data_IF_121976724556
#
_entry.id   IF_121976724556
#
_cell.length_a   1.000
_cell.length_b   1.000
_cell.length_c   1.000
_cell.angle_alpha   90.00
_cell.angle_beta   90.00
_cell.angle_gamma   90.00
#
_symmetry.space_group_name_H-M   'P 1'
#
loop_
_entity.id
_entity.type
_entity.pdbx_description
1 polymer ?
#
# COMPACT_ATOMS: atom_id res chain seq x y z
N UNK A 1 -5.08 -17.25 -23.72
CA UNK A 1 -4.65 -18.05 -22.73
C UNK A 1 -5.64 -17.71 -22.01
N UNK A 2 -5.97 -19.16 -21.26
CA UNK A 2 -7.21 -19.73 -20.43
C UNK A 2 -6.71 -18.28 -19.18
N UNK A 3 -7.72 -17.81 -18.44
CA UNK A 3 -7.71 -17.29 -17.22
C UNK A 3 -6.75 -17.84 -16.19
N UNK A 4 -5.95 -17.20 -15.52
CA UNK A 4 -5.52 -18.36 -14.48
C UNK A 4 -6.00 -17.72 -13.26
N UNK A 5 -7.13 -17.02 -13.13
CA UNK A 5 -7.93 -16.76 -12.23
C UNK A 5 -9.26 -16.59 -12.17
N UNK A 6 -10.34 -17.33 -11.40
CA UNK A 6 -11.55 -16.84 -11.26
C UNK A 6 -12.57 -16.62 -9.97
N UNK A 7 -13.93 -16.06 -10.25
CA UNK A 7 -13.93 -15.31 -9.39
C UNK A 7 -14.91 -16.38 -8.69
N UNK A 8 -15.14 -16.59 -7.36
CA UNK A 8 -16.10 -17.73 -6.40
C UNK A 8 -16.44 -17.10 -5.27
N UNK A 9 -17.63 -17.71 -4.76
CA UNK A 9 -17.98 -17.80 -3.44
C UNK A 9 -17.30 -18.35 -2.46
N UNK A 10 -16.79 -17.41 -1.45
CA UNK A 10 -15.74 -17.48 -0.45
C UNK A 10 -16.92 -18.09 0.55
N UNK A 11 -16.66 -18.27 1.48
CA UNK A 11 -17.56 -19.07 2.72
C UNK A 11 -17.38 -18.01 3.50
N UNK A 12 -18.47 -17.27 3.79
CA UNK A 12 -18.39 -16.95 4.99
C UNK A 12 -17.47 -15.18 4.65
N UNK A 13 -16.73 -14.79 3.55
CA UNK A 13 -15.99 -13.96 2.88
C UNK A 13 -16.68 -12.77 1.83
N UNK A 14 -18.00 -13.71 1.80
CA UNK A 14 -18.71 -12.82 0.31
C UNK A 14 -18.06 -13.64 -1.21
N UNK A 15 -17.45 -12.81 -1.76
CA UNK A 15 -17.14 -13.18 -2.73
C UNK A 15 -15.48 -13.33 -3.10
N UNK A 16 -14.70 -14.29 -3.52
CA UNK A 16 -13.05 -14.05 -4.03
C UNK A 16 -12.73 -14.65 -5.27
N UNK A 17 -11.39 -14.41 -5.06
CA UNK A 17 -10.87 -14.80 -6.02
C UNK A 17 -9.81 -16.22 -6.11
N UNK A 18 -9.88 -17.06 -7.07
CA UNK A 18 -9.39 -18.46 -6.72
C UNK A 18 -8.27 -18.63 -7.74
N UNK A 19 -7.44 -19.44 -7.59
CA UNK A 19 -6.63 -19.77 -9.13
C UNK A 19 -7.66 -20.81 -9.90
N UNK A 20 -7.14 -21.18 -10.87
CA UNK A 20 -7.23 -21.98 -12.20
C UNK A 20 -6.47 -23.04 -12.55
N UNK A 21 -5.70 -22.77 -12.25
CA UNK A 21 -4.52 -23.94 -12.16
C UNK A 21 -3.26 -23.60 -11.14
N UNK A 22 -2.43 -24.62 -11.31
CA UNK A 22 -1.12 -24.23 -10.34
C UNK A 22 -0.34 -23.03 -11.09
N UNK A 23 0.25 -22.50 -9.68
CA UNK A 23 1.11 -21.41 -10.10
C UNK A 23 2.47 -20.97 -9.25
N UNK A 24 3.30 -20.96 -9.63
CA UNK A 24 4.37 -20.71 -8.98
C UNK A 24 4.79 -19.57 -8.31
N UNK A 25 5.82 -19.17 -7.32
CA UNK A 25 6.17 -18.00 -6.77
C UNK A 25 6.79 -16.88 -8.06
N UNK A 26 6.31 -15.60 -8.13
CA UNK A 26 7.19 -14.62 -8.97
C UNK A 26 5.67 -14.64 -10.13
N UNK A 27 5.53 -15.44 -10.43
CA UNK A 27 4.25 -15.60 -11.59
C UNK A 27 3.09 -14.26 -11.41
N UNK A 28 3.08 -13.77 -12.39
CA UNK A 28 1.56 -12.80 -12.70
C UNK A 28 0.35 -13.71 -13.00
N UNK A 29 -0.43 -13.35 -12.01
CA UNK A 29 -1.68 -14.28 -11.83
C UNK A 29 -2.87 -12.97 -12.37
N UNK A 30 -2.68 -12.25 -12.53
CA UNK A 30 -3.93 -11.21 -13.22
C UNK A 30 -3.49 -9.68 -13.50
N UNK A 31 -3.74 -8.72 -14.21
CA UNK A 31 -3.20 -7.22 -14.67
C UNK A 31 -4.42 -6.54 -14.43
N UNK A 32 -4.16 -5.21 -14.04
CA UNK A 32 -5.97 -4.51 -14.01
C UNK A 32 -5.15 -3.15 -14.42
N UNK A 33 -5.85 -2.29 -14.96
CA UNK A 33 -5.82 -1.22 -15.36
C UNK A 33 -7.38 -0.57 -13.80
N UNK A 34 -7.08 0.90 -13.69
CA UNK A 34 -7.52 1.54 -12.59
C UNK A 34 -9.15 1.42 -13.57
N UNK A 35 -10.43 1.50 -12.69
CA UNK A 35 -11.43 2.03 -12.95
C UNK A 35 -11.60 3.38 -13.16
N UNK A 36 -11.18 4.23 -12.32
CA UNK A 36 -10.47 5.21 -12.12
C UNK A 36 -9.33 5.59 -10.78
N UNK A 37 -8.92 6.61 -10.79
CA UNK A 37 -7.59 6.58 -10.11
C UNK A 37 -7.40 8.51 -9.81
N UNK A 38 -6.84 9.11 -8.46
CA UNK A 38 -6.26 10.50 -8.71
C UNK A 38 -5.26 10.23 -7.87
N UNK A 39 -4.45 11.42 -8.38
CA UNK A 39 -2.87 11.64 -7.49
C UNK A 39 -3.65 12.27 -6.51
N UNK A 40 -2.75 11.93 -4.69
CA UNK A 40 -3.09 12.21 -3.91
C UNK A 40 -2.15 13.37 -3.96
N UNK A 41 -1.95 13.62 -2.15
CA UNK A 41 -1.43 15.25 -2.11
C UNK A 41 0.27 15.06 -1.81
N UNK A 42 0.55 13.54 -1.41
CA UNK A 42 2.45 13.21 -1.71
C UNK A 42 3.01 13.31 -3.06
N UNK A 43 1.95 12.48 -3.72
CA UNK A 43 2.31 12.73 -5.54
C UNK A 43 2.21 14.21 -6.40
N UNK A 44 1.04 14.97 -5.20
CA UNK A 44 0.97 15.82 -6.68
C UNK A 44 2.14 17.10 -6.41
N UNK A 45 2.05 16.66 -7.73
CA UNK A 45 3.48 17.74 -8.60
C UNK A 45 4.48 17.30 -8.61
N UNK A 46 5.13 16.07 -7.90
CA UNK A 46 5.90 15.42 -8.36
C UNK A 46 5.59 14.03 -9.21
N UNK A 47 4.41 13.75 -9.58
CA UNK A 47 4.42 12.94 -10.53
C UNK A 47 3.23 13.10 -11.86
N UNK A 48 3.56 12.69 -12.96
CA UNK A 48 2.06 13.57 -13.57
C UNK A 48 0.97 12.33 -13.84
N UNK A 49 -0.03 13.09 -13.54
CA UNK A 49 -1.67 13.01 -13.34
C UNK A 49 -2.10 11.48 -14.52
N UNK A 50 -1.39 11.46 -15.38
CA UNK A 50 -1.77 10.25 -16.45
C UNK A 50 -0.65 9.11 -16.42
N UNK A 51 1.01 9.09 -16.36
CA UNK A 51 1.23 7.98 -16.51
C UNK A 51 1.56 7.60 -14.59
N UNK A 52 1.33 8.59 -13.92
CA UNK A 52 2.12 8.34 -12.41
C UNK A 52 3.31 8.27 -12.49
N UNK A 53 4.15 8.67 -13.57
CA UNK A 53 5.71 8.78 -13.72
C UNK A 53 6.26 10.04 -12.84
N UNK A 54 7.59 10.06 -12.54
CA UNK A 54 8.14 11.30 -12.17
C UNK A 54 9.35 11.69 -12.76
N UNK A 55 8.83 12.68 -13.37
CA UNK A 55 9.95 13.54 -14.24
C UNK A 55 10.20 14.50 -13.84
N UNK A 56 11.62 14.99 -14.19
CA UNK A 56 12.03 16.27 -14.36
C UNK A 56 11.49 17.50 -14.11
N UNK A 57 10.40 17.69 -15.10
CA UNK A 57 10.21 18.96 -15.32
C UNK A 57 8.11 18.42 -15.90
N UNK A 58 7.29 19.11 -14.61
CA UNK A 58 5.69 19.05 -15.63
C UNK A 58 5.15 20.26 -15.68
N UNK A 59 4.19 19.54 -16.90
CA UNK A 59 3.27 20.74 -17.72
C UNK A 59 2.14 20.67 -16.76
N UNK A 60 1.68 22.51 -17.11
CA UNK A 60 0.22 22.38 -16.39
C UNK A 60 -0.57 22.57 -17.31
N UNK A 61 -1.77 21.84 -16.54
CA UNK A 61 -3.09 22.16 -17.74
C UNK A 61 -3.52 23.81 -17.39
N UNK A 62 -3.36 24.28 -18.43
CA UNK A 62 -3.40 25.70 -18.68
C UNK A 62 -5.02 26.27 -18.04
N UNK A 63 -6.33 25.34 -17.90
CA UNK A 63 -7.23 25.50 -18.11
C UNK A 63 -7.62 25.73 -16.22
N UNK A 64 -7.52 24.89 -15.23
CA UNK A 64 -7.35 24.62 -14.24
C UNK A 64 -6.25 24.95 -13.26
N UNK A 65 -5.16 24.97 -14.04
CA UNK A 65 -3.40 25.32 -13.03
C UNK A 65 -3.21 24.24 -12.00
N UNK A 66 -4.08 23.10 -11.87
CA UNK A 66 -4.17 22.31 -10.95
C UNK A 66 -3.30 20.58 -11.62
N UNK A 67 -3.88 20.15 -12.51
CA UNK A 67 -3.32 19.17 -12.91
C UNK A 67 -2.46 19.42 -14.06
N UNK A 68 -0.95 18.24 -13.50
CA UNK A 68 0.22 18.48 -14.01
C UNK A 68 0.97 17.52 -14.84
N UNK A 69 1.06 17.06 -15.83
CA UNK A 69 1.54 16.11 -17.13
C UNK A 69 2.92 15.89 -17.30
N UNK A 70 3.43 14.80 -17.46
CA UNK A 70 5.16 14.90 -18.09
C UNK A 70 5.58 15.35 -19.56
N UNK A 71 4.08 15.12 -20.42
CA UNK A 71 4.22 15.41 -21.85
C UNK A 71 2.88 16.19 -22.28
N UNK A 72 2.89 16.51 -23.12
CA UNK A 72 1.52 16.64 -24.26
C UNK A 72 1.05 15.41 -24.50
N UNK A 73 1.10 14.14 -24.84
CA UNK A 73 0.86 13.00 -25.16
C UNK A 73 -0.16 12.56 -23.65
N UNK A 74 0.62 13.02 -22.53
CA UNK A 74 -0.25 12.04 -21.22
C UNK A 74 -1.39 13.46 -21.10
N UNK A 75 -1.13 14.75 -21.44
CA UNK A 75 -1.84 15.94 -21.17
C UNK A 75 -3.29 15.45 -22.28
N UNK A 76 -3.16 14.84 -23.22
CA UNK A 76 -4.18 14.49 -24.40
C UNK A 76 -5.30 13.23 -24.25
N UNK A 77 -3.95 11.88 -23.68
CA UNK A 77 -4.89 10.77 -23.09
C UNK A 77 -5.80 11.12 -21.86
N UNK A 78 -5.22 11.95 -21.03
CA UNK A 78 -5.99 12.10 -19.71
C UNK A 78 -7.39 12.88 -19.69
N UNK A 79 -7.07 13.51 -21.02
CA UNK A 79 -8.17 14.40 -21.88
C UNK A 79 -10.01 14.17 -21.37
N UNK A 80 -10.28 12.77 -21.97
CA UNK A 80 -11.03 12.14 -21.35
C UNK A 80 -11.82 12.01 -20.24
N UNK A 81 -11.16 11.59 -19.35
CA UNK A 81 -11.41 11.77 -18.01
C UNK A 81 -11.13 13.21 -17.41
N UNK A 82 -10.31 13.77 -17.67
CA UNK A 82 -9.89 14.96 -17.24
C UNK A 82 -11.14 16.09 -17.72
N UNK A 83 -11.74 16.22 -18.55
CA UNK A 83 -12.17 17.61 -19.24
C UNK A 83 -13.45 17.73 -18.62
N UNK A 84 -14.20 17.01 -17.28
CA UNK A 84 -15.44 16.98 -16.60
C UNK A 84 -14.85 17.75 -15.40
N UNK A 85 -13.54 16.91 -15.14
CA UNK A 85 -13.12 17.15 -13.69
C UNK A 85 -12.69 19.11 -13.47
N UNK A 86 -11.75 19.33 -14.66
CA UNK A 86 -11.07 20.55 -14.81
C UNK A 86 -11.97 21.36 -14.64
N UNK A 87 -13.01 21.53 -14.54
CA UNK A 87 -13.67 23.12 -13.80
C UNK A 87 -13.55 23.10 -12.90
N UNK A 88 -14.01 22.42 -11.70
CA UNK A 88 -13.81 21.51 -10.42
C UNK A 88 -12.76 22.12 -9.76
N UNK A 89 -11.84 21.54 -10.33
CA UNK A 89 -10.44 21.44 -9.56
C UNK A 89 -9.45 23.08 -9.49
N UNK A 90 -10.31 23.75 -9.90
CA UNK A 90 -10.19 25.14 -9.24
C UNK A 90 -10.03 25.71 -8.37
N UNK A 91 -11.12 24.58 -7.57
CA UNK A 91 -11.16 24.95 -6.00
C UNK A 91 -10.62 23.85 -5.12
N UNK A 92 -9.24 23.87 -5.03
CA UNK A 92 -8.44 23.02 -3.93
C UNK A 92 -8.80 21.81 -3.05
N UNK A 93 -10.04 22.20 -2.55
CA UNK A 93 -10.90 21.32 -1.81
C UNK A 93 -11.50 20.10 -2.37
N UNK A 94 -11.53 20.21 -3.71
CA UNK A 94 -12.30 19.37 -4.49
C UNK A 94 -11.00 18.36 -5.21
N UNK A 95 -9.70 18.99 -4.91
CA UNK A 95 -8.45 18.56 -5.73
C UNK A 95 -8.05 17.51 -4.78
N UNK A 96 -8.72 17.18 -3.61
CA UNK A 96 -8.03 15.84 -2.55
C UNK A 96 -8.59 15.04 -2.68
N UNK A 97 -7.76 13.59 -2.01
CA UNK A 97 -8.19 12.21 -1.73
C UNK A 97 -9.53 11.80 -2.47
N UNK A 98 -10.73 11.59 -1.59
CA UNK A 98 -11.24 10.67 -1.98
C UNK A 98 -12.37 11.35 -2.62
N UNK A 99 -12.85 12.74 -2.50
CA UNK A 99 -13.95 13.33 -2.90
C UNK A 99 -13.54 13.37 -4.36
N UNK A 100 -12.47 13.42 -4.51
CA UNK A 100 -11.65 13.53 -6.09
C UNK A 100 -12.18 12.16 -6.87
N UNK A 101 -11.47 11.23 -6.20
CA UNK A 101 -11.73 9.65 -6.71
C UNK A 101 -13.19 9.56 -7.27
N UNK A 102 -14.16 10.01 -5.94
CA UNK A 102 -15.48 9.92 -6.69
C UNK A 102 -16.06 10.50 -7.51
N UNK A 103 -16.15 11.69 -7.51
CA UNK A 103 -16.37 12.33 -8.46
C UNK A 103 -15.74 12.20 -9.69
N UNK A 104 -14.83 11.80 -9.80
CA UNK A 104 -14.07 10.99 -11.78
C UNK A 104 -15.01 9.72 -11.72
N UNK A 105 -15.43 9.07 -10.46
CA UNK A 105 -16.61 7.83 -10.90
C UNK A 105 -17.34 8.39 -11.48
N UNK A 106 -18.07 8.99 -10.52
CA UNK A 106 -19.35 9.80 -10.88
C UNK A 106 -19.73 10.01 -12.43
N UNK A 107 -18.33 10.91 -12.89
CA UNK A 107 -18.32 10.95 -14.59
C UNK A 107 -17.96 10.31 -15.08
N UNK A 108 -17.53 9.04 -14.65
CA UNK A 108 -17.60 7.16 -15.79
C UNK A 108 -18.33 6.68 -15.93
N UNK A 109 -19.26 6.26 -14.92
CA UNK A 109 -20.36 5.93 -14.67
C UNK A 109 -21.18 6.42 -15.50
N UNK A 110 -21.84 8.16 -15.94
CA UNK A 110 -22.21 8.77 -16.73
C UNK A 110 -22.24 8.87 -17.94
N UNK A 111 -20.84 8.58 -18.09
CA UNK A 111 -20.54 8.17 -19.65
C UNK A 111 -20.98 6.94 -20.25
N UNK A 112 -21.41 5.86 -19.03
CA UNK A 112 -21.62 4.53 -19.69
C UNK A 112 -20.47 4.01 -20.39
N UNK A 113 -19.04 4.03 -20.10
CA UNK A 113 -18.00 3.48 -20.18
C UNK A 113 -17.71 1.88 -20.18
N UNK A 114 -17.72 0.84 -20.82
CA UNK A 114 -16.82 -0.23 -20.76
C UNK A 114 -15.53 0.22 -20.30
N UNK A 115 -15.03 -0.63 -19.16
CA UNK A 115 -13.68 -0.84 -18.58
C UNK A 115 -13.42 -2.00 -18.38
N UNK A 116 -12.34 -2.63 -18.87
CA UNK A 116 -11.47 -3.87 -18.31
C UNK A 116 -11.35 -4.40 -16.99
N UNK A 117 -11.13 -3.11 -16.31
CA UNK A 117 -11.31 -3.16 -14.72
C UNK A 117 -12.33 -4.00 -14.10
N UNK A 118 -13.59 -3.73 -15.08
CA UNK A 118 -14.94 -4.60 -14.57
C UNK A 118 -15.19 -5.89 -14.98
N UNK A 119 -14.01 -6.70 -15.86
CA UNK A 119 -14.14 -7.98 -16.13
C UNK A 119 -14.66 -9.44 -15.18
N UNK A 120 -14.16 -8.90 -14.08
CA UNK A 120 -15.27 -9.71 -12.81
C UNK A 120 -15.77 -9.67 -11.90
N UNK A 121 -15.85 -8.18 -11.34
CA UNK A 121 -16.37 -7.62 -10.78
C UNK A 121 -16.71 -6.16 -11.34
N UNK A 122 -17.76 -5.57 -11.19
CA UNK A 122 -18.41 -4.44 -11.33
C UNK A 122 -18.45 -3.04 -9.96
N UNK A 123 -18.21 -2.17 -10.35
CA UNK A 123 -18.68 -0.71 -9.19
C UNK A 123 -19.57 -1.04 -8.23
N UNK A 124 -20.44 -1.55 -8.96
CA UNK A 124 -21.94 -1.60 -8.63
C UNK A 124 -21.92 -2.69 -7.64
N UNK A 125 -21.27 -4.13 -7.64
CA UNK A 125 -21.30 -4.96 -6.97
C UNK A 125 -20.29 -5.09 -5.97
N UNK A 126 -19.05 -4.27 -5.79
CA UNK A 126 -18.48 -3.67 -4.94
C UNK A 126 -18.67 -3.36 -3.37
N UNK A 127 -18.56 -4.16 -2.55
CA UNK A 127 -19.05 -4.89 -0.52
C UNK A 127 -19.09 -3.14 -0.48
N UNK A 128 -20.01 -2.47 0.78
CA UNK A 128 -20.09 -1.37 0.88
C UNK A 128 -20.05 -1.20 2.19
N UNK A 129 -20.26 -2.83 3.13
CA UNK A 129 -20.43 -2.83 4.08
C UNK A 129 -21.50 -2.12 5.28
N UNK A 130 -22.57 -1.99 4.76
CA UNK A 130 -23.48 -0.73 4.94
C UNK A 130 -23.93 -1.00 6.60
N UNK A 131 -24.21 -2.47 6.25
CA UNK A 131 -24.91 -3.06 7.63
C UNK A 131 -23.76 -3.19 8.81
N UNK A 132 -22.78 -3.17 8.60
CA UNK A 132 -21.72 -3.35 9.86
C UNK A 132 -20.68 -2.12 10.13
N UNK A 133 -21.01 -0.85 9.07
CA UNK A 133 -20.39 -0.16 9.46
C UNK A 133 -20.89 1.00 10.40
N UNK A 134 -19.92 1.84 11.11
CA UNK A 134 -20.29 2.32 12.53
C UNK A 134 -21.00 3.62 12.30
N UNK A 135 -21.29 3.88 13.24
CA UNK A 135 -22.64 5.44 12.93
C UNK A 135 -21.78 6.69 12.69
N UNK A 136 -20.11 6.69 13.16
CA UNK A 136 -19.14 7.86 12.84
C UNK A 136 -18.99 7.59 11.01
N UNK A 137 -18.75 6.42 10.71
CA UNK A 137 -18.55 5.81 9.14
C UNK A 137 -19.97 6.56 8.34
N UNK A 138 -20.59 5.80 8.61
CA UNK A 138 -22.21 6.63 8.29
C UNK A 138 -22.27 8.38 7.86
N UNK A 139 -21.92 8.45 9.21
CA UNK A 139 -22.10 10.11 9.36
C UNK A 139 -21.56 10.83 8.13
N UNK A 140 -19.86 10.55 8.21
CA UNK A 140 -18.97 10.96 7.37
C UNK A 140 -18.84 10.54 5.83
N UNK A 141 -20.12 9.15 5.39
CA UNK A 141 -20.42 9.45 4.15
C UNK A 141 -21.11 10.64 3.49
N UNK A 142 -22.37 10.19 4.86
CA UNK A 142 -23.56 11.02 4.43
C UNK A 142 -22.83 12.53 3.95
N UNK A 143 -21.85 12.88 4.68
CA UNK A 143 -21.51 14.34 4.90
C UNK A 143 -20.95 14.48 3.53
N UNK A 144 -19.54 13.28 2.99
CA UNK A 144 -19.36 13.10 1.49
C UNK A 144 -20.12 13.43 0.38
N UNK A 145 -20.64 12.96 0.75
CA UNK A 145 -21.94 12.60 -0.12
C UNK A 145 -22.83 14.14 -0.76
N UNK A 146 -22.79 14.92 0.22
CA UNK A 146 -23.56 15.95 0.30
C UNK A 146 -22.59 17.34 -0.29
N UNK A 147 -21.16 17.18 -0.24
CA UNK A 147 -20.20 17.92 -0.32
C UNK A 147 -19.77 17.40 -1.95
N UNK A 148 -20.05 16.43 -2.44
CA UNK A 148 -20.07 15.78 -3.65
C UNK A 148 -21.28 16.39 -4.37
N UNK A 149 -21.92 16.80 -4.01
CA UNK A 149 -23.68 17.05 -4.54
C UNK A 149 -23.17 18.86 -4.46
N UNK A 150 -22.37 19.62 -3.53
CA UNK A 150 -22.60 20.97 -3.53
C UNK A 150 -21.47 20.63 -4.85
N UNK A 151 -19.97 20.33 -5.05
CA UNK A 151 -19.35 20.49 -5.72
C UNK A 151 -19.54 20.33 -7.74
N UNK A 152 -20.47 19.08 -7.67
CA UNK A 152 -21.14 18.53 -9.11
C UNK A 152 -21.73 19.25 -9.17
N UNK A 153 -22.95 19.96 -8.13
CA UNK A 153 -24.53 20.47 -8.60
C UNK A 153 -25.24 19.42 -9.03
N UNK A 154 -26.48 19.73 -8.35
CA UNK A 154 -27.49 18.86 -8.05
C UNK A 154 -27.93 18.37 -9.52
N UNK A 155 -27.55 19.14 -10.83
CA UNK A 155 -27.61 18.13 -12.23
C UNK A 155 -27.19 17.51 -12.70
N UNK A 156 -25.80 17.29 -12.08
CA UNK A 156 -25.19 15.92 -12.38
C UNK A 156 -25.59 14.92 -11.30
N UNK A 157 -25.36 15.07 -10.07
CA UNK A 157 -25.68 13.75 -9.46
C UNK A 157 -26.87 13.49 -9.46
N UNK A 158 -28.01 14.22 -9.80
CA UNK A 158 -29.36 13.38 -10.18
C UNK A 158 -29.47 12.53 -11.49
N UNK A 159 -28.20 12.96 -12.07
CA UNK A 159 -28.26 11.72 -13.06
C UNK A 159 -27.56 10.34 -13.27
N UNK A 160 -27.40 10.22 -12.06
CA UNK A 160 -26.82 8.70 -11.39
C UNK A 160 -27.87 8.00 -11.05
N UNK A 161 -27.95 6.31 -11.52
CA UNK A 161 -28.85 5.45 -10.82
C UNK A 161 -29.62 5.64 -9.93
N UNK A 162 -30.54 5.42 -9.54
CA UNK A 162 -31.38 5.75 -8.23
C UNK A 162 -30.90 5.14 -7.51
N UNK A 163 -30.33 3.56 -7.68
CA UNK A 163 -30.07 2.83 -7.17
C UNK A 163 -28.84 3.14 -6.65
N UNK A 164 -27.96 3.90 -6.75
CA UNK A 164 -26.60 4.54 -6.54
C UNK A 164 -26.78 5.83 -6.04
N UNK A 165 -26.32 5.35 -4.53
CA UNK A 165 -26.33 6.97 -4.02
C UNK A 165 -25.00 7.20 -4.17
N UNK A 166 -24.69 8.57 -3.33
CA UNK A 166 -23.26 9.33 -3.73
C UNK A 166 -22.41 8.84 -2.20
N UNK A 167 -23.16 8.48 -1.14
CA UNK A 167 -22.88 7.64 0.46
C UNK A 167 -22.43 6.82 -0.09
N UNK A 168 -23.27 5.62 -0.70
CA UNK A 168 -22.50 4.51 -0.45
C UNK A 168 -21.75 4.23 -1.67
N UNK A 169 -21.30 5.25 -2.47
CA UNK A 169 -19.80 5.26 -3.66
C UNK A 169 -18.62 5.39 -2.84
N UNK A 170 -19.43 6.88 -1.77
CA UNK A 170 -17.96 6.57 -0.55
C UNK A 170 -17.91 5.52 0.37
N UNK A 171 -18.82 4.84 0.62
CA UNK A 171 -18.61 3.46 1.12
C UNK A 171 -17.49 2.79 0.60
N UNK A 172 -18.29 2.16 -1.02
CA UNK A 172 -17.48 1.15 -1.80
C UNK A 172 -16.05 1.95 -2.03
N UNK A 173 -15.29 3.31 -2.69
CA UNK A 173 -14.61 3.72 -2.48
C UNK A 173 -13.41 3.33 -1.16
N UNK A 174 -13.87 3.74 0.11
CA UNK A 174 -13.41 3.82 0.91
C UNK A 174 -13.04 2.44 1.56
N UNK A 175 -13.71 1.19 1.18
CA UNK A 175 -13.26 -0.25 1.36
C UNK A 175 -12.85 -1.28 0.63
N UNK A 176 -12.69 -0.41 -0.70
CA UNK A 176 -12.59 -1.22 -2.08
C UNK A 176 -10.78 -0.31 -2.73
N UNK A 177 -10.75 0.64 -2.93
CA UNK A 177 -9.75 1.54 -3.31
C UNK A 177 -8.42 1.63 -2.65
N UNK A 178 -6.90 1.31 -4.12
CA UNK A 178 -6.31 0.86 -3.43
C UNK A 178 -5.32 2.03 -3.35
N UNK A 179 -4.03 1.78 -2.50
CA UNK A 179 -3.47 3.20 -2.83
C UNK A 179 -2.15 2.70 -4.43
N UNK A 180 -1.77 3.74 -4.93
CA UNK A 180 -0.82 3.21 -5.92
C UNK A 180 0.51 3.70 -5.53
N UNK A 181 1.54 3.11 -5.41
CA UNK A 181 3.20 3.23 -5.12
C UNK A 181 3.65 3.31 -6.40
N UNK A 182 4.79 4.46 -6.37
CA UNK A 182 5.49 4.64 -7.11
C UNK A 182 6.89 3.68 -7.56
N UNK A 183 6.82 2.65 -6.96
CA UNK A 183 7.74 1.71 -7.39
C UNK A 183 8.65 1.31 -5.79
N UNK A 184 8.99 2.71 -5.27
CA UNK A 184 9.95 2.70 -4.56
C UNK A 184 9.20 2.53 -2.69
N UNK A 185 7.97 2.00 -2.50
CA UNK A 185 6.74 2.16 -1.51
C UNK A 185 6.44 3.66 -1.21
N UNK A 186 6.59 4.53 -1.86
CA UNK A 186 5.80 5.96 -1.69
C UNK A 186 4.35 6.10 -2.27
N UNK A 187 3.34 6.15 -1.23
CA UNK A 187 1.73 6.09 -1.96
C UNK A 187 1.96 7.40 -3.13
N UNK A 188 1.61 7.53 -3.77
CA UNK A 188 1.53 8.75 -4.95
C UNK A 188 0.13 8.90 -5.43
N UNK A 189 -0.78 7.86 -5.00
CA UNK A 189 -2.35 8.03 -6.17
C UNK A 189 -2.89 7.20 -4.99
N UNK A 190 -4.36 7.11 -5.50
CA UNK A 190 -5.15 6.07 -5.08
C UNK A 190 -6.43 5.99 -6.43
N UNK A 191 -6.61 4.06 -6.63
CA UNK A 191 -7.47 4.23 -7.71
C UNK A 191 -8.05 3.09 -7.04
N UNK A 192 -9.52 2.90 -8.12
CA UNK A 192 -10.39 1.93 -7.61
C UNK A 192 -10.62 0.61 -9.00
N UNK A 193 -10.05 -0.16 -8.50
CA UNK A 193 -10.00 -1.64 -9.16
C UNK A 193 -10.89 -2.99 -8.86
N UNK A 194 -12.12 -2.54 -9.97
CA UNK A 194 -13.41 -3.76 -9.22
C UNK A 194 -13.22 -4.92 -9.03
N UNK A 195 -12.21 -5.64 -10.07
CA UNK A 195 -12.14 -7.04 -10.37
C UNK A 195 -11.09 -7.30 -9.21
N UNK A 196 -10.06 -6.67 -8.90
CA UNK A 196 -9.09 -6.62 -7.85
C UNK A 196 -9.42 -6.62 -6.55
N UNK A 197 -10.70 -6.30 -6.23
CA UNK A 197 -11.35 -6.09 -5.22
C UNK A 197 -11.67 -7.10 -4.30
N UNK A 198 -12.06 -8.65 -5.66
CA UNK A 198 -12.01 -9.49 -5.17
C UNK A 198 -11.38 -10.50 -4.66
N UNK A 199 -9.75 -9.69 -4.42
CA UNK A 199 -8.80 -10.62 -3.77
C UNK A 199 -9.12 -10.57 -1.81
N UNK A 200 -9.30 -11.22 -1.33
CA UNK A 200 -9.65 -11.37 0.00
C UNK A 200 -8.45 -11.43 1.13
N UNK A 201 -8.72 -10.50 2.08
CA UNK A 201 -7.45 -10.49 3.49
C UNK A 201 -6.77 -11.93 3.59
N UNK A 202 -5.66 -12.10 4.02
CA UNK A 202 -5.07 -13.12 4.80
C UNK A 202 -4.09 -12.66 5.70
N UNK A 203 -3.81 -12.53 6.57
CA UNK A 203 -2.31 -12.68 7.30
C UNK A 203 -1.18 -12.97 7.47
N UNK A 204 -1.64 -13.97 6.57
CA UNK A 204 -0.34 -14.60 6.11
C UNK A 204 -1.05 -14.82 4.41
N UNK A 205 -0.53 -14.06 3.41
CA UNK A 205 -1.10 -14.28 1.99
C UNK A 205 -0.58 -14.88 1.46
N UNK A 206 -0.77 -15.21 -0.05
CA UNK A 206 -0.13 -15.99 -0.94
C UNK A 206 0.14 -15.34 -2.44
N UNK A 207 -0.55 -14.03 -2.05
CA UNK A 207 -0.17 -13.19 -3.33
C UNK A 207 0.11 -11.80 -2.48
N UNK A 208 1.06 -10.95 -3.52
CA UNK A 208 1.08 -9.65 -3.24
C UNK A 208 0.21 -8.65 -4.49
N UNK A 209 0.09 -7.36 -4.42
CA UNK A 209 -0.09 -6.07 -5.04
C UNK A 209 1.05 -5.53 -5.41
N UNK A 210 1.31 -5.77 -6.84
CA UNK A 210 2.23 -4.56 -7.19
C UNK A 210 1.85 -3.71 -8.29
N UNK A 211 2.76 -2.06 -8.14
CA UNK A 211 1.76 -1.11 -9.42
C UNK A 211 2.97 -1.31 -10.17
N UNK A 212 2.90 -0.90 -11.45
CA UNK A 212 3.65 -0.30 -12.80
C UNK A 212 2.83 0.46 -13.33
N UNK A 213 3.46 1.87 -12.87
CA UNK A 213 2.72 3.02 -12.97
C UNK A 213 0.95 3.13 -12.66
N UNK A 214 -0.25 2.71 -13.44
CA UNK A 214 -1.72 2.59 -12.74
C UNK A 214 -1.67 1.63 -12.76
N UNK A 215 -1.26 0.44 -13.50
CA UNK A 215 -1.77 -0.92 -13.51
C UNK A 215 -1.22 -1.60 -12.07
N UNK A 216 -2.06 -2.00 -11.54
CA UNK A 216 -2.02 -3.32 -10.58
C UNK A 216 -1.88 -4.29 -11.04
N UNK A 217 -0.48 -5.32 -10.52
CA UNK A 217 -0.27 -6.76 -10.75
C UNK A 217 -0.33 -7.30 -9.50
N UNK A 218 -1.14 -8.68 -9.47
CA UNK A 218 -1.20 -9.98 -8.81
C UNK A 218 -0.18 -10.87 -8.74
N UNK A 219 0.58 -10.76 -7.96
CA UNK A 219 1.79 -11.77 -8.28
C UNK A 219 1.65 -13.19 -7.54
N UNK A 220 2.37 -14.03 -7.56
CA UNK A 220 2.22 -14.97 -6.18
C UNK A 220 3.44 -15.23 -5.76
N UNK A 221 3.37 -15.39 -4.37
CA UNK A 221 4.43 -15.26 -3.11
C UNK A 221 4.78 -16.39 -2.70
N UNK A 222 3.87 -17.77 -3.32
CA UNK A 222 3.93 -18.56 -2.63
C UNK A 222 3.24 -19.77 -3.60
N UNK A 223 3.93 -21.16 -3.66
CA UNK A 223 3.43 -21.95 -4.69
C UNK A 223 1.92 -22.29 -4.19
N UNK A 224 0.54 -22.01 -5.15
CA UNK A 224 -1.02 -22.19 -5.66
C UNK A 224 -1.25 -22.91 -5.99
N UNK A 225 -2.29 -23.79 -5.27
CA UNK A 225 -2.54 -24.81 -6.45
C UNK A 225 -3.71 -24.36 -7.16
N UNK A 226 -4.13 -25.36 -7.87
CA UNK A 226 -5.91 -25.20 -8.78
C UNK A 226 -7.01 -24.85 -7.78
N UNK A 227 -8.10 -23.95 -7.30
CA UNK A 227 -9.11 -24.47 -6.14
C UNK A 227 -8.81 -23.28 -5.40
N UNK A 228 -7.18 -22.81 -4.82
CA UNK A 228 -6.80 -22.24 -3.75
C UNK A 228 -7.40 -20.37 -4.02
N UNK A 229 -7.85 -19.97 -2.73
CA UNK A 229 -8.23 -18.78 -2.70
C UNK A 229 -6.93 -17.91 -2.76
N UNK A 230 -7.53 -16.91 -3.64
CA UNK A 230 -6.09 -15.64 -3.62
C UNK A 230 -6.20 -14.82 -2.96
N UNK A 231 -5.06 -14.35 -1.72
CA UNK A 231 -5.38 -13.53 -0.85
C UNK A 231 -3.79 -12.34 -0.55
N UNK A 232 -4.46 -11.28 0.03
CA UNK A 232 -3.38 -10.21 -0.20
C UNK A 232 -3.32 -9.22 0.92
N UNK A 233 -2.60 -8.70 1.46
CA UNK A 233 -2.28 -7.78 2.92
C UNK A 233 -3.06 -6.51 2.60
N UNK A 234 -3.98 -6.61 3.62
CA UNK A 234 -5.09 -5.33 3.44
C UNK A 234 -4.25 -4.13 5.28
N UNK A 235 -3.87 -4.71 5.76
CA UNK A 235 -3.08 -4.32 7.44
C UNK A 235 -1.84 -4.67 7.31
N UNK A 236 -0.98 -3.83 7.86
CA UNK A 236 0.69 -4.47 8.35
C UNK A 236 0.49 -5.61 9.03
N UNK A 237 1.27 -6.90 8.88
CA UNK A 237 1.11 -8.19 9.50
C UNK A 237 1.82 -8.54 10.22
N UNK A 238 3.14 -7.56 10.67
CA UNK A 238 4.35 -7.51 11.89
C UNK A 238 3.85 -6.68 12.76
N UNK A 239 2.57 -7.23 13.16
CA UNK A 239 1.58 -6.17 14.34
C UNK A 239 0.93 -7.59 15.33
N UNK A 240 0.88 -7.14 16.93
CA UNK A 240 0.07 -8.35 17.17
C UNK A 240 -1.10 -9.00 16.85
N UNK A 241 -1.87 -9.86 16.93
CA UNK A 241 -2.86 -10.11 16.59
C UNK A 241 -3.76 -9.48 16.60
N UNK A 242 -4.29 -8.66 17.85
CA UNK A 242 -5.23 -7.96 18.37
C UNK A 242 -5.41 -6.52 17.75
N UNK A 243 -4.26 -6.20 17.61
CA UNK A 243 -3.87 -4.49 16.50
C UNK A 243 -4.36 -4.88 15.23
N UNK A 244 -3.77 -5.68 14.48
CA UNK A 244 -4.34 -6.34 13.26
C UNK A 244 -5.71 -6.46 13.23
N UNK A 245 -6.50 -7.12 14.27
CA UNK A 245 -8.12 -7.51 14.30
C UNK A 245 -8.60 -6.12 14.30
N UNK A 246 -8.10 -5.51 15.02
CA UNK A 246 -8.46 -3.69 15.71
C UNK A 246 -8.40 -2.95 14.21
N UNK A 247 -7.72 -2.97 13.43
CA UNK A 247 -7.80 -2.61 12.66
C UNK A 247 -8.50 -3.06 11.06
N UNK A 248 -8.42 -4.34 11.23
CA UNK A 248 -9.35 -4.49 9.73
C UNK A 248 -10.49 -4.74 10.25
N UNK A 249 -11.49 -4.67 11.54
CA UNK A 249 -12.79 -4.28 12.22
C UNK A 249 -12.84 -3.26 12.16
N UNK A 250 -12.21 -2.14 11.96
CA UNK A 250 -11.77 -0.32 11.90
C UNK A 250 -12.67 -0.42 10.43
N UNK A 251 -11.61 -0.50 9.69
CA UNK A 251 -11.12 0.03 8.17
C UNK A 251 -12.18 -1.12 7.36
N UNK A 252 -12.58 -2.21 7.86
CA UNK A 252 -12.77 -3.09 6.89
C UNK A 252 -14.30 -3.94 6.84
N UNK A 253 -14.85 -3.61 8.78
CA UNK A 253 -15.96 -4.45 9.18
C UNK A 253 -15.79 -5.51 8.99
N UNK A 254 -14.34 -6.27 9.29
CA UNK A 254 -14.69 -7.64 9.52
C UNK A 254 -13.43 -8.48 10.36
N UNK A 255 -13.79 -9.34 10.78
CA UNK A 255 -12.82 -10.17 12.25
C UNK A 255 -12.21 -11.47 11.11
N UNK A 256 -10.75 -11.26 11.36
CA UNK A 256 -9.49 -12.04 10.70
C UNK A 256 -9.74 -13.58 11.28
N UNK A 257 -9.96 -14.66 10.70
CA UNK A 257 -9.82 -16.10 10.94
C UNK A 257 -9.19 -17.02 10.09
N UNK A 258 -7.92 -15.72 10.00
CA UNK A 258 -6.93 -17.37 9.25
C UNK A 258 -5.98 -18.20 10.20
N UNK A 259 -5.43 -18.75 10.04
CA UNK A 259 -4.25 -19.28 10.74
C UNK A 259 -3.73 -18.56 12.16
N UNK A 260 -3.36 -17.35 11.81
CA UNK A 260 -2.22 -16.82 12.19
C UNK A 260 -3.02 -15.66 12.96
N UNK A 261 -4.49 -15.56 13.05
CA UNK A 261 -5.53 -14.92 13.65
C UNK A 261 -5.60 -15.86 14.73
N UNK A 262 -6.54 -17.13 14.69
CA UNK A 262 -6.88 -18.23 15.52
C UNK A 262 -5.48 -18.45 16.27
N UNK A 263 -4.59 -18.99 15.91
CA UNK A 263 -3.35 -19.06 17.32
C UNK A 263 -2.92 -18.64 17.58
N UNK A 264 -3.04 -16.82 17.52
CA UNK A 264 -1.85 -15.98 17.56
C UNK A 264 -1.14 -15.76 17.10
N UNK A 265 -0.23 -16.01 16.61
CA UNK A 265 0.66 -16.68 15.76
C UNK A 265 2.01 -15.48 15.86
N UNK A 266 3.17 -15.97 16.64
CA UNK A 266 3.90 -14.78 17.04
C UNK A 266 3.42 -14.00 17.96
N UNK A 267 2.50 -13.82 18.55
CA UNK A 267 2.01 -12.91 19.70
C UNK A 267 3.34 -12.74 20.62
N UNK A 268 3.55 -13.56 21.21
CA UNK A 268 4.33 -13.87 22.48
C UNK A 268 5.65 -13.46 22.45
N UNK A 269 6.60 -14.16 20.71
CA UNK A 269 7.43 -12.81 20.63
C UNK A 269 7.81 -11.79 19.87
N UNK A 270 6.23 -11.07 19.96
CA UNK A 270 6.37 -9.69 19.27
C UNK A 270 5.89 -8.69 20.73
N UNK A 271 5.72 -9.42 21.73
CA UNK A 271 5.24 -8.35 22.81
C UNK A 271 6.45 -9.12 23.95
N UNK A 272 7.23 -9.89 23.77
CA UNK A 272 8.12 -10.52 24.61
C UNK A 272 9.16 -8.95 25.18
N UNK A 273 9.74 -9.62 26.41
CA UNK A 273 10.31 -8.67 27.08
C UNK A 273 9.56 -7.79 28.41
N UNK A 274 10.22 -6.88 29.27
CA UNK A 274 9.44 -6.40 30.09
C UNK A 274 8.10 -5.08 29.83
N UNK A 275 6.63 -5.47 30.01
CA UNK A 275 5.49 -5.41 29.69
C UNK A 275 5.65 -3.75 29.72
N UNK A 276 5.84 -2.87 30.99
CA UNK A 276 5.96 -1.63 30.98
C UNK A 276 7.02 -0.48 30.13
N UNK A 277 8.26 -1.71 29.97
CA UNK A 277 9.47 -0.75 28.88
C UNK A 277 8.56 -0.98 27.21
N UNK A 278 7.93 -2.18 27.26
CA UNK A 278 7.23 -2.52 25.30
C UNK A 278 6.39 -1.35 25.55
N UNK A 279 5.39 -1.14 26.13
CA UNK A 279 4.26 -0.22 26.68
C UNK A 279 4.69 0.94 26.25
N UNK A 280 5.95 1.59 26.28
CA UNK A 280 6.28 2.63 26.54
C UNK A 280 7.13 3.11 24.90
N UNK A 281 7.67 2.14 24.67
CA UNK A 281 8.49 2.08 23.54
C UNK A 281 6.78 2.36 22.01
N UNK A 282 6.21 1.87 22.22
CA UNK A 282 4.88 1.78 21.48
C UNK A 282 4.16 2.81 21.39
N UNK A 283 4.35 3.48 22.63
CA UNK A 283 4.40 5.22 22.34
C UNK A 283 4.86 5.84 22.12
N UNK A 284 6.04 5.55 22.28
CA UNK A 284 7.08 6.09 21.45
C UNK A 284 7.03 6.31 19.77
N UNK A 285 6.90 5.26 19.24
CA UNK A 285 6.74 4.61 17.83
C UNK A 285 6.11 6.19 17.39
N UNK A 286 4.90 5.97 17.26
CA UNK A 286 4.10 7.47 16.68
C UNK A 286 5.14 8.76 16.90
N UNK A 287 5.78 9.53 17.55
CA UNK A 287 6.25 10.44 17.88
C UNK A 287 7.65 10.29 17.08
N UNK A 288 8.17 9.54 16.91
CA UNK A 288 9.28 9.38 16.00
C UNK A 288 8.95 9.32 14.60
N UNK A 289 7.70 8.83 14.27
CA UNK A 289 7.58 9.21 12.83
C UNK A 289 7.39 10.12 12.83
N UNK A 290 6.11 11.02 13.32
CA UNK A 290 5.42 12.57 13.23
C UNK A 290 7.23 13.22 12.92
N UNK A 291 8.17 12.79 13.57
CA UNK A 291 9.76 13.46 13.14
C UNK A 291 10.70 12.88 12.01
N UNK A 292 10.18 12.10 12.12
CA UNK A 292 10.59 11.62 10.18
C UNK A 292 10.19 12.11 9.19
N UNK A 293 8.72 12.32 9.40
CA UNK A 293 7.76 12.69 8.24
C UNK A 293 8.47 14.31 7.73
N UNK A 294 8.36 14.75 9.52
CA UNK A 294 8.82 16.45 9.40
C UNK A 294 10.31 16.52 8.97
N UNK A 295 11.19 15.25 8.66
CA UNK A 295 12.72 15.33 8.17
C UNK A 295 13.58 15.64 9.48
N UNK A 296 12.89 15.21 11.05
CA UNK A 296 13.99 16.24 11.55
C UNK A 296 14.80 14.68 11.98
N UNK A 297 15.46 14.22 11.41
CA UNK A 297 16.27 13.16 11.66
C UNK A 297 17.22 13.13 12.81
N UNK A 298 17.45 14.38 13.46
CA UNK A 298 18.74 14.23 14.30
C UNK A 298 18.27 13.90 15.46
N UNK A 299 16.98 14.56 15.79
CA UNK A 299 15.75 14.84 16.93
C UNK A 299 14.83 13.20 16.89
N UNK A 300 14.43 12.41 15.95
CA UNK A 300 14.24 11.12 16.29
C UNK A 300 15.58 10.37 16.32
N UNK A 301 16.53 10.41 15.96
CA UNK A 301 17.70 9.25 16.35
C UNK A 301 17.64 9.55 17.77
N UNK A 302 18.13 10.69 18.17
CA UNK A 302 18.45 10.85 19.65
C UNK A 302 17.40 9.84 20.29
N UNK A 303 15.60 10.25 20.39
CA UNK A 303 14.96 9.76 20.82
C UNK A 303 14.89 8.40 20.35
N UNK A 304 15.37 7.28 19.45
CA UNK A 304 15.50 6.09 19.44
C UNK A 304 16.53 5.64 20.18
N UNK A 305 17.92 6.28 20.21
CA UNK A 305 19.17 5.86 20.80
C UNK A 305 19.18 5.60 22.53
N UNK A 306 18.24 6.82 23.42
CA UNK A 306 17.76 6.82 24.20
C UNK A 306 16.77 5.95 25.00
N UNK A 307 15.83 5.72 24.08
CA UNK A 307 15.12 4.37 24.08
C UNK A 307 15.68 3.35 24.22
N UNK A 308 16.54 2.82 22.95
CA UNK A 308 16.90 1.47 23.24
C UNK A 308 18.23 1.48 23.75
N UNK A 309 18.92 2.21 24.66
CA UNK A 309 19.29 2.67 25.65
C UNK A 309 18.48 1.96 27.28
N UNK A 310 17.35 2.52 27.05
CA UNK A 310 17.10 2.78 28.18
C UNK A 310 16.26 1.06 28.25
N UNK A 311 15.88 0.52 27.10
CA UNK A 311 15.43 -0.86 26.81
C UNK A 311 16.36 -1.71 26.54
N UNK A 312 17.83 -2.08 26.84
CA UNK A 312 18.91 -2.97 26.95
C UNK A 312 18.89 -3.68 28.14
N UNK A 313 18.58 -5.01 28.08
CA UNK A 313 18.53 -6.18 28.51
C UNK A 313 16.83 -6.51 29.07
N UNK A 314 15.89 -5.64 28.65
CA UNK A 314 14.56 -5.17 29.06
C UNK A 314 13.42 -6.02 28.00
N UNK A 315 13.81 -5.07 26.76
CA UNK A 315 13.07 -5.96 25.43
C UNK A 315 13.97 -6.31 24.92
N UNK A 316 13.48 -7.65 24.08
CA UNK A 316 14.52 -7.74 23.34
C UNK A 316 14.14 -7.03 21.95
N UNK A 317 15.45 -7.32 20.74
CA UNK A 317 15.09 -7.19 19.32
C UNK A 317 13.86 -7.62 18.60
N UNK A 318 13.32 -8.94 18.77
CA UNK A 318 12.02 -9.74 18.29
C UNK A 318 10.60 -8.82 19.04
N UNK A 319 10.62 -7.96 20.13
CA UNK A 319 9.54 -7.48 20.39
C UNK A 319 9.57 -6.39 19.34
N UNK A 320 8.16 -6.38 18.89
CA UNK A 320 7.78 -5.16 17.47
C UNK A 320 7.88 -3.98 17.61
N UNK A 321 7.49 -3.24 18.75
CA UNK A 321 7.87 -1.98 19.07
C UNK A 321 9.53 -1.70 19.19
N UNK A 322 10.22 -2.35 19.70
CA UNK A 322 11.53 -2.56 19.97
C UNK A 322 12.68 -2.48 18.38
N UNK A 323 11.76 -3.66 17.69
CA UNK A 323 12.17 -3.59 16.08
C UNK A 323 11.66 -2.22 15.82
N UNK A 324 10.74 -1.61 15.46
CA UNK A 324 10.14 -0.60 14.32
C UNK A 324 11.33 0.90 15.38
N UNK A 325 11.87 1.00 16.59
CA UNK A 325 12.17 1.80 17.02
C UNK A 325 14.12 1.47 16.53
N UNK A 326 14.19 0.09 16.47
CA UNK A 326 15.93 -0.26 16.01
C UNK A 326 15.37 0.24 13.91
N UNK A 327 14.65 0.08 13.30
CA UNK A 327 13.91 0.92 12.42
C UNK A 327 14.68 2.34 11.85
N UNK A 328 13.73 2.84 12.84
CA UNK A 328 13.68 4.53 12.92
C UNK A 328 15.29 4.71 12.93
N UNK A 329 15.61 4.02 13.98
CA UNK A 329 17.04 4.33 14.50
C UNK A 329 17.88 4.19 13.11
N UNK A 330 17.93 3.14 12.47
CA UNK A 330 18.40 2.90 10.87
C UNK A 330 18.47 4.33 10.30
N UNK A 331 17.40 4.57 9.45
CA UNK A 331 16.67 5.29 8.62
C UNK A 331 17.37 6.76 8.72
N UNK A 332 17.22 6.83 10.10
CA UNK A 332 17.71 8.43 10.52
C UNK A 332 19.11 8.20 10.26
N UNK A 333 19.77 7.51 11.39
CA UNK A 333 21.35 7.30 10.69
C UNK A 333 21.69 6.96 9.32
N UNK A 334 20.65 6.34 8.05
CA UNK A 334 21.62 6.74 6.69
C UNK A 334 20.91 8.01 6.44
N UNK A 335 19.82 8.58 7.05
CA UNK A 335 19.46 9.75 6.72
C UNK A 335 20.59 10.72 7.04
N UNK A 336 21.44 10.81 7.91
CA UNK A 336 22.74 11.59 8.66
C UNK A 336 24.13 10.87 8.02
N UNK A 337 23.74 10.04 6.93
CA UNK A 337 25.02 9.32 6.50
C UNK A 337 25.96 8.95 7.61
N UNK A 338 25.50 8.41 8.82
CA UNK A 338 26.09 7.62 9.95
C UNK A 338 25.85 5.64 9.68
N UNK A 339 26.90 5.70 8.63
CA UNK A 339 26.84 4.70 8.17
C UNK A 339 27.14 3.16 8.69
N UNK A 340 28.21 3.20 9.72
CA UNK A 340 28.83 2.59 10.74
C UNK A 340 27.90 2.15 11.80
N UNK A 341 27.08 2.89 12.40
CA UNK A 341 25.72 2.58 12.91
C UNK A 341 24.45 2.14 12.60
N UNK A 342 24.26 2.29 11.61
CA UNK A 342 23.45 2.20 10.35
C UNK A 342 23.57 0.78 10.05
N UNK A 343 24.31 0.19 9.67
CA UNK A 343 25.13 -1.22 9.81
C UNK A 343 24.83 -1.83 10.63
N UNK A 344 25.83 -1.61 12.06
CA UNK A 344 25.40 -2.40 13.61
C UNK A 344 23.60 -2.28 13.75
N UNK A 345 22.86 -0.93 13.98
CA UNK A 345 21.31 -1.49 14.17
C UNK A 345 21.00 -2.27 13.03
N UNK A 346 21.36 -2.10 11.51
CA UNK A 346 20.47 -2.94 10.80
C UNK A 346 20.32 -5.05 10.97
N UNK A 347 21.87 -4.51 11.42
CA UNK A 347 22.05 -6.55 11.05
C UNK A 347 21.50 -6.93 13.06
N UNK A 348 20.86 -5.98 13.74
CA UNK A 348 20.09 -6.46 14.68
C UNK A 348 18.68 -6.76 13.93
N UNK A 349 18.11 -6.01 13.36
CA UNK A 349 16.82 -6.01 12.49
C UNK A 349 16.73 -7.38 11.88
N UNK A 350 17.90 -8.41 11.28
CA UNK A 350 17.90 -9.40 10.46
C UNK A 350 17.19 -10.67 10.95
N UNK A 351 17.30 -10.78 12.10
CA UNK A 351 17.20 -12.34 12.89
C UNK A 351 15.48 -12.33 13.41
N UNK A 352 15.17 -10.89 13.69
CA UNK A 352 13.35 -10.59 14.04
C UNK A 352 12.62 -10.62 12.71
N UNK A 353 13.10 -9.69 11.50
CA UNK A 353 12.83 -10.28 10.28
C UNK A 353 12.31 -10.95 9.55
N UNK A 354 13.59 -12.30 9.40
CA UNK A 354 13.46 -13.86 9.42
C UNK A 354 12.47 -14.01 10.34
N UNK A 355 12.26 -14.48 11.64
CA UNK A 355 11.33 -14.81 12.34
C UNK A 355 9.62 -14.11 12.23
N UNK A 356 9.84 -13.32 11.78
CA UNK A 356 7.99 -12.74 11.00
C UNK A 356 7.86 -12.89 9.76
N UNK A 357 8.77 -13.09 8.82
CA UNK A 357 8.19 -13.68 8.19
C UNK A 357 7.93 -14.89 7.54
N UNK A 358 6.74 -15.60 7.01
CA UNK A 358 5.52 -16.05 6.13
C UNK A 358 6.29 -16.93 5.02
N UNK A 359 7.49 -17.36 5.00
CA UNK A 359 8.61 -17.58 4.07
C UNK A 359 9.26 -16.31 3.35
N UNK A 360 9.25 -16.21 2.40
CA UNK A 360 9.91 -14.62 1.93
C UNK A 360 9.43 -13.31 2.75
N UNK A 361 10.10 -12.65 2.74
CA UNK A 361 9.74 -11.39 3.56
C UNK A 361 10.53 -10.15 2.45
N UNK A 362 9.42 -9.21 2.03
CA UNK A 362 9.52 -7.58 1.49
C UNK A 362 10.27 -7.03 2.19
N UNK A 363 9.66 -6.80 3.80
CA UNK A 363 10.34 -5.86 4.40
C UNK A 363 12.02 -6.10 4.55
N UNK A 364 12.29 -7.75 4.95
CA UNK A 364 13.32 -8.22 5.42
C UNK A 364 14.39 -8.16 3.81
N UNK A 365 14.03 -8.44 2.57
CA UNK A 365 14.78 -7.86 1.37
C UNK A 365 15.62 -6.88 1.50
N UNK A 366 14.06 -5.86 1.76
CA UNK A 366 14.74 -4.42 1.50
C UNK A 366 15.74 -4.09 2.70
N UNK A 367 15.66 -4.16 3.79
CA UNK A 367 16.60 -4.44 4.67
C UNK A 367 17.80 -5.18 4.23
N UNK A 368 18.42 -5.97 4.15
CA UNK A 368 19.20 -6.60 3.27
C UNK A 368 19.32 -5.90 2.25
N UNK A 369 18.81 -5.16 0.91
CA UNK A 369 19.46 -4.48 0.50
C UNK A 369 19.84 -2.98 0.58
N UNK A 370 19.50 -2.42 1.57
CA UNK A 370 19.70 -1.27 2.12
C UNK A 370 21.27 -1.69 3.10
N UNK A 371 21.56 -3.18 3.39
CA UNK A 371 22.80 -3.47 4.14
C UNK A 371 23.80 -3.61 3.38
N UNK A 372 23.30 -4.02 2.24
CA UNK A 372 24.10 -4.51 1.05
C UNK A 372 24.72 -2.91 0.38
N UNK A 373 23.96 -2.12 0.35
CA UNK A 373 24.36 -0.72 -0.50
C UNK A 373 25.26 0.21 0.81
N UNK A 374 25.03 0.06 1.87
CA UNK A 374 26.11 1.17 2.86
C UNK A 374 27.03 -0.10 2.58
N UNK A 375 27.28 -1.42 2.75
CA UNK A 375 28.76 -2.19 2.53
C UNK A 375 29.42 -1.76 1.60
N UNK A 376 28.41 -1.72 0.36
CA UNK A 376 29.34 -1.11 -0.81
C UNK A 376 29.94 0.08 -0.58
N UNK A 377 28.97 0.82 -0.34
CA UNK A 377 30.05 2.61 -0.12
C UNK A 377 30.92 2.51 1.15
N UNK A 378 31.33 1.22 2.05
CA UNK A 378 32.08 0.94 2.53
C UNK A 378 33.58 0.43 2.13
N UNK A 379 33.00 -0.01 0.46
CA UNK A 379 34.57 -0.66 0.06
C UNK A 379 34.42 -2.05 0.71
N UNK A 380 33.35 -2.45 1.55
CA UNK A 380 33.30 -4.13 1.70
C UNK A 380 32.69 -5.07 1.14
N UNK A 381 33.70 -4.88 -0.17
CA UNK A 381 33.10 -5.63 -1.64
C UNK A 381 32.19 -6.75 -1.79
N UNK A 382 33.26 -8.01 -0.94
CA UNK A 382 32.44 -9.29 -0.76
C UNK A 382 31.28 -9.51 -0.03
N UNK A 383 31.29 -8.46 1.20
CA UNK A 383 30.04 -8.60 1.67
C UNK A 383 29.10 -8.27 1.36
N UNK A 384 28.87 -6.85 0.82
CA UNK A 384 28.23 -6.08 -0.03
C UNK A 384 27.41 -6.91 -1.05
N UNK A 385 28.49 -8.12 -2.00
CA UNK A 385 27.94 -9.18 -3.35
C UNK A 385 26.85 -9.92 -2.31
N UNK A 386 27.44 -10.42 -1.38
CA UNK A 386 26.83 -11.36 -0.86
C UNK A 386 25.86 -11.01 -0.34
N UNK A 387 25.44 -9.89 0.66
CA UNK A 387 24.12 -9.68 0.95
C UNK A 387 23.15 -8.90 -0.14
N UNK A 388 23.68 -8.33 -1.12
CA UNK A 388 22.70 -8.11 -2.34
C UNK A 388 22.38 -9.27 -2.72
N UNK A 389 22.62 -10.45 -2.91
CA UNK A 389 22.32 -11.60 -3.42
C UNK A 389 21.55 -12.20 -3.19
N UNK A 390 21.32 -12.42 -1.60
CA UNK A 390 20.09 -12.48 -0.42
C UNK A 390 19.16 -11.64 -0.69
N UNK A 391 19.30 -10.54 -0.77
CA UNK A 391 17.91 -9.15 -1.16
C UNK A 391 17.26 -9.77 -2.80
N UNK A 392 17.99 -9.74 -3.30
CA UNK A 392 17.82 -10.11 -5.48
C UNK A 392 17.43 -11.27 -5.25
N UNK A 393 17.37 -12.31 -4.72
CA UNK A 393 16.35 -13.53 -4.82
C UNK A 393 15.18 -13.42 -3.87
N UNK A 394 15.32 -12.70 -3.54
CA UNK A 394 13.48 -12.36 -2.47
C UNK A 394 12.86 -11.28 -3.28
N UNK A 395 13.47 -9.86 -3.88
CA UNK A 395 12.77 -8.73 -4.44
C UNK A 395 12.29 -9.19 -5.63
N UNK A 396 13.13 -10.01 -6.51
CA UNK A 396 12.61 -10.60 -7.50
C UNK A 396 11.43 -11.24 -7.98
N UNK A 397 11.13 -11.82 -6.57
CA UNK A 397 10.11 -12.74 -6.56
C UNK A 397 9.08 -11.38 -6.23
N UNK A 398 8.93 -10.81 -5.46
CA UNK A 398 8.08 -9.34 -5.57
C UNK A 398 8.08 -9.05 -6.83
N UNK A 399 8.97 -7.77 -6.97
CA UNK A 399 9.23 -6.57 -7.90
C UNK A 399 9.21 -7.14 -9.41
N UNK A 400 9.91 -8.41 -9.63
CA UNK A 400 10.31 -8.86 -11.14
C UNK A 400 11.70 -8.02 -11.15
N UNK A 401 12.41 -8.84 -12.27
CA UNK A 401 13.37 -8.56 -12.84
C UNK A 401 13.90 -6.55 -13.06
N UNK A 402 12.81 -6.60 -13.96
CA UNK A 402 13.02 -5.27 -14.86
C UNK A 402 12.59 -4.15 -14.14
N UNK A 403 11.66 -4.49 -12.73
CA UNK A 403 11.51 -3.00 -11.91
C UNK A 403 12.71 -2.42 -11.46
N UNK A 404 12.90 -1.05 -11.06
CA UNK A 404 13.28 -0.01 -10.72
C UNK A 404 14.49 -0.38 -9.28
N UNK A 405 14.48 -0.91 -7.98
CA UNK A 405 14.62 -1.86 -6.87
C UNK A 405 15.26 -3.02 -7.39
N UNK A 406 15.24 -3.87 -7.97
CA UNK A 406 15.75 -5.00 -8.57
C UNK A 406 16.70 -4.62 -9.76
N UNK A 407 17.05 -3.89 -10.49
CA UNK A 407 17.72 -3.10 -11.45
C UNK A 407 18.77 -2.33 -10.66
N UNK A 408 18.76 -1.66 -9.76
CA UNK A 408 20.06 -1.26 -8.75
C UNK A 408 20.40 -2.17 -7.84
N UNK A 409 19.90 -3.15 -7.30
CA UNK A 409 20.81 -3.94 -7.32
C UNK A 409 21.49 -5.09 -8.18
N UNK A 410 21.28 -5.31 -9.81
CA UNK A 410 21.61 -5.82 -10.18
C UNK A 410 22.82 -4.99 -11.13
N UNK A 411 22.62 -3.89 -10.80
CA UNK A 411 23.86 -2.71 -11.30
C UNK A 411 25.45 -3.14 -10.42
N UNK A 412 24.87 -3.23 -9.27
CA UNK A 412 25.86 -3.94 -8.13
C UNK A 412 26.92 -5.68 -8.19
N UNK A 413 25.86 -6.29 -8.94
CA UNK A 413 26.11 -7.51 -8.71
C UNK A 413 26.40 -7.79 -10.59
N UNK A 414 26.76 -7.15 -11.33
CA UNK A 414 27.33 -7.41 -12.47
C UNK A 414 28.61 -6.28 -12.14
#
# INVERSE_FOLDING_TARGET
MASKVEKFKSAGKGYGLRATSTVSPGEVLYVSEPFSYTVNETGRGLVCEFCLCTPDRLLQCSQCKFAKYCSKQCQRESWRDHKRECTFLKNPQFGTGILRLVGKIVFKILRKSSCPSEELYSVSDLEANLEKMSNENRIEFERYGMLLQHFLKDEIVSQLPAHIKPSDLFAKVSYNAMQIEDGAVLSVAIGLYPSMSLVNHSCDPNCVTLFMGRHVHLRAIKNIKAGDELTIQYTETMRPTEERQRELMRIYCFECDCHRCQTRDKDDKMLAGDKQASDETKALVSKVLELQESKKWKESLALCRDQLKRNSGRVPDENIYQLQILDYAMEACMALNLLDEALQIGYRTLAPYRLYASGVSRNGALKLMHLGFILYKKNKRQEAIKTLKEAFDVLRIFFGTDHLMTKDVLGILK
#
